data_IF_495568011367
#
_entry.id   IF_495568011367
#
_cell.length_a   1.000
_cell.length_b   1.000
_cell.length_c   1.000
_cell.angle_alpha   90.00
_cell.angle_beta   90.00
_cell.angle_gamma   90.00
#
_symmetry.space_group_name_H-M   'P 1'
#
loop_
_entity.id
_entity.type
_entity.pdbx_description
1 polymer ?
#
# COMPACT_ATOMS: atom_id res chain seq x y z
N UNK A 1 -5.74 -23.86 32.02
CA UNK A 1 -4.83 -24.02 30.47
C UNK A 1 -3.46 -22.98 29.49
N UNK A 2 -3.17 -23.77 29.34
CA UNK A 2 -2.22 -23.24 28.48
C UNK A 2 -2.55 -22.98 26.77
N UNK A 3 -2.82 -22.15 26.44
CA UNK A 3 -3.48 -21.55 25.79
C UNK A 3 -2.07 -21.96 24.47
N UNK A 4 -1.58 -22.68 23.77
CA UNK A 4 -0.62 -22.69 22.92
C UNK A 4 -1.10 -22.17 21.21
N UNK A 5 -2.43 -21.29 21.42
CA UNK A 5 -2.75 -20.55 20.39
C UNK A 5 -2.66 -18.94 20.45
N UNK A 6 -2.22 -18.86 22.26
CA UNK A 6 -2.09 -17.72 22.53
C UNK A 6 -0.67 -17.38 22.34
N UNK A 7 0.27 -18.09 22.48
CA UNK A 7 1.89 -18.02 22.72
C UNK A 7 1.96 -18.27 20.98
N UNK A 8 1.51 -18.76 20.16
CA UNK A 8 1.47 -18.60 18.56
C UNK A 8 1.41 -17.15 18.16
N UNK A 9 0.11 -16.83 18.34
CA UNK A 9 0.03 -15.43 18.34
C UNK A 9 0.91 -14.47 18.71
N UNK A 10 1.43 -14.55 19.91
CA UNK A 10 2.40 -13.68 20.60
C UNK A 10 3.84 -13.86 19.86
N UNK A 11 3.98 -14.84 19.43
CA UNK A 11 5.50 -15.32 18.37
C UNK A 11 5.61 -14.43 17.30
N UNK A 12 4.05 -14.84 16.41
CA UNK A 12 4.03 -13.84 14.88
C UNK A 12 3.63 -12.42 15.75
N UNK A 13 3.58 -12.35 16.47
CA UNK A 13 3.52 -10.25 16.66
C UNK A 13 4.19 -9.56 16.47
N UNK A 14 6.09 -10.29 16.53
CA UNK A 14 6.84 -8.97 15.95
C UNK A 14 6.99 -8.87 14.61
N UNK A 15 6.74 -10.65 13.91
CA UNK A 15 6.77 -10.72 12.57
C UNK A 15 5.94 -9.85 11.63
N UNK A 16 4.78 -9.46 12.61
CA UNK A 16 3.39 -8.47 12.14
C UNK A 16 3.89 -7.16 11.87
N UNK A 17 4.83 -6.53 12.72
CA UNK A 17 5.02 -5.25 13.39
C UNK A 17 6.67 -5.15 12.49
N UNK A 18 7.09 -6.12 11.93
CA UNK A 18 8.36 -6.28 10.98
C UNK A 18 7.68 -6.31 9.47
N UNK A 19 6.45 -6.61 9.35
CA UNK A 19 6.04 -6.39 8.06
C UNK A 19 5.18 -5.29 7.69
N UNK A 20 4.90 -4.13 8.69
CA UNK A 20 3.87 -3.10 8.75
C UNK A 20 5.72 -2.43 8.57
N UNK A 21 6.43 -2.71 9.27
CA UNK A 21 7.93 -1.30 9.21
C UNK A 21 8.34 -1.34 7.60
N UNK A 22 8.50 -2.91 7.25
CA UNK A 22 9.23 -3.44 5.87
C UNK A 22 8.69 -2.62 4.70
N UNK A 23 7.18 -3.23 4.68
CA UNK A 23 5.71 -2.96 3.75
C UNK A 23 5.63 -1.73 4.05
N UNK A 24 5.59 -0.22 4.68
CA UNK A 24 5.41 0.90 4.70
C UNK A 24 7.01 1.88 3.94
N UNK A 25 7.53 1.16 3.86
CA UNK A 25 9.20 1.17 2.96
C UNK A 25 8.96 1.47 1.15
N UNK A 26 7.94 0.42 1.52
CA UNK A 26 7.87 0.03 -0.34
C UNK A 26 6.76 0.66 -0.91
N UNK A 27 5.74 0.34 0.26
CA UNK A 27 4.01 0.60 -0.38
C UNK A 27 3.40 1.31 0.93
N UNK A 28 3.26 2.58 1.34
CA UNK A 28 3.29 3.40 2.23
C UNK A 28 1.14 3.10 2.28
N UNK A 29 0.33 3.35 1.11
CA UNK A 29 -0.99 3.57 1.19
C UNK A 29 -1.73 2.14 2.00
N UNK A 30 -1.30 1.34 1.37
CA UNK A 30 -2.07 0.09 1.69
C UNK A 30 -1.63 -0.76 2.83
N UNK A 31 -0.07 -0.80 3.40
CA UNK A 31 0.02 -1.24 4.72
C UNK A 31 -0.37 -0.31 5.97
N UNK A 32 -0.11 0.76 5.80
CA UNK A 32 -0.71 2.06 6.72
C UNK A 32 -2.70 1.87 6.99
N UNK A 33 -3.35 1.45 5.59
CA UNK A 33 -4.30 1.29 5.61
C UNK A 33 -4.73 -0.16 6.75
N UNK A 34 -4.24 -0.90 5.92
CA UNK A 34 -4.05 -2.25 6.64
C UNK A 34 -3.55 -2.67 8.05
N UNK A 35 -2.63 -2.11 8.33
CA UNK A 35 -2.04 -1.73 9.62
C UNK A 35 -3.06 -0.89 10.89
N UNK A 36 -3.87 0.36 10.19
CA UNK A 36 -4.67 0.63 11.19
C UNK A 36 -5.93 -0.14 11.30
N UNK A 37 -6.09 -0.50 10.14
CA UNK A 37 -7.62 -1.38 10.28
C UNK A 37 -7.65 -2.79 11.24
N UNK A 38 -6.08 -3.13 11.39
CA UNK A 38 -5.92 -4.61 12.14
C UNK A 38 -5.48 -4.21 13.25
N UNK A 39 -5.01 -2.79 13.66
CA UNK A 39 -4.73 -2.09 14.84
C UNK A 39 -6.81 -1.97 15.95
N UNK A 40 -7.56 -1.39 15.52
CA UNK A 40 -8.54 -1.44 15.61
C UNK A 40 -9.30 -2.50 15.69
N UNK A 41 -9.18 -3.81 15.24
CA UNK A 41 -9.10 -4.84 15.36
C UNK A 41 -8.45 -5.79 16.59
N UNK A 42 -7.74 -5.26 17.16
CA UNK A 42 -6.78 -5.76 18.17
C UNK A 42 -5.94 -6.62 18.57
N UNK A 43 -5.22 -6.82 17.09
CA UNK A 43 -4.28 -7.65 16.40
C UNK A 43 -2.95 -6.79 16.68
N UNK A 44 -2.53 -5.61 16.78
CA UNK A 44 -1.58 -4.96 17.19
C UNK A 44 -2.38 -3.46 17.87
N UNK A 45 -0.80 -2.91 18.46
CA UNK A 45 -1.11 -1.93 19.44
C UNK A 45 -0.90 -0.83 18.85
N UNK A 46 -1.59 0.48 18.95
CA UNK A 46 -1.41 1.75 18.39
C UNK A 46 0.11 2.44 17.93
N UNK A 47 0.54 2.38 19.58
CA UNK A 47 1.98 3.01 19.49
C UNK A 47 2.98 2.36 18.81
N UNK A 48 3.15 1.34 18.52
CA UNK A 48 4.11 0.45 17.74
C UNK A 48 3.63 0.80 16.12
N UNK A 49 2.21 0.69 16.27
CA UNK A 49 1.93 0.76 14.52
C UNK A 49 2.68 2.22 13.76
N UNK A 50 1.98 3.41 14.60
CA UNK A 50 2.16 4.70 14.44
C UNK A 50 3.73 4.69 14.84
N UNK A 51 4.82 4.46 15.34
CA UNK A 51 5.87 5.01 15.47
C UNK A 51 6.72 4.06 14.05
N UNK A 52 6.61 2.34 13.49
CA UNK A 52 7.13 1.49 13.05
C UNK A 52 6.49 2.50 11.34
N UNK A 53 5.18 2.48 11.60
CA UNK A 53 4.73 3.49 10.07
C UNK A 53 5.20 4.49 9.78
N UNK A 54 5.43 5.32 10.49
CA UNK A 54 6.10 6.76 10.23
C UNK A 54 7.55 6.33 10.18
N UNK A 55 8.17 5.80 10.64
CA UNK A 55 9.64 5.81 10.27
C UNK A 55 10.25 4.73 9.34
N UNK A 56 9.19 3.70 8.70
CA UNK A 56 9.01 2.93 7.68
C UNK A 56 8.76 3.30 6.40
N UNK A 57 7.93 4.75 6.65
CA UNK A 57 7.70 5.87 5.18
C UNK A 57 8.63 6.32 5.28
N UNK A 58 9.24 7.41 6.06
CA UNK A 58 10.68 8.46 6.03
C UNK A 58 11.82 7.48 5.45
N UNK A 59 11.83 6.41 6.12
CA UNK A 59 13.38 5.79 5.70
C UNK A 59 12.94 5.35 4.09
N UNK A 60 11.66 4.59 3.52
CA UNK A 60 11.50 4.58 2.42
C UNK A 60 11.40 5.57 1.69
N UNK A 61 10.62 7.16 2.14
CA UNK A 61 10.98 8.01 1.48
C UNK A 61 12.60 8.35 1.24
N UNK A 62 13.38 8.62 2.11
CA UNK A 62 14.91 8.76 2.40
C UNK A 62 15.53 7.94 0.74
N UNK A 63 15.07 6.40 0.97
CA UNK A 63 15.72 5.99 0.08
C UNK A 63 15.36 6.21 -1.23
N UNK A 64 13.93 6.82 -2.07
CA UNK A 64 13.97 7.15 -3.17
C UNK A 64 14.62 8.49 -3.28
N UNK A 65 14.47 9.16 -2.28
CA UNK A 65 15.62 10.55 -2.77
C UNK A 65 16.47 10.48 -2.95
N UNK A 66 17.39 9.73 -2.08
CA UNK A 66 18.87 10.26 -2.40
C UNK A 66 19.58 9.04 -3.70
N UNK A 67 19.07 7.56 -3.46
CA UNK A 67 19.37 6.26 -4.32
C UNK A 67 18.56 6.58 -5.67
N UNK A 68 17.58 6.97 -5.75
CA UNK A 68 16.38 7.67 -7.02
C UNK A 68 17.16 8.35 -8.31
N UNK A 69 18.09 9.37 -7.71
CA UNK A 69 19.02 9.77 -9.06
C UNK A 69 19.75 9.12 -9.78
N UNK A 70 20.61 8.30 -8.76
CA UNK A 70 21.17 7.38 -9.90
C UNK A 70 20.49 5.94 -10.40
N UNK A 71 19.27 6.01 -10.11
CA UNK A 71 18.06 4.87 -10.69
C UNK A 71 18.28 5.52 -12.39
N UNK A 72 17.71 6.86 -11.71
CA UNK A 72 17.24 7.54 -13.15
C UNK A 72 18.43 7.88 -13.90
N UNK A 73 19.19 7.69 -14.09
CA UNK A 73 20.76 8.09 -14.58
C UNK A 73 21.04 6.56 -15.15
N UNK A 74 21.15 5.32 -14.00
CA UNK A 74 21.50 4.33 -15.10
C UNK A 74 20.60 3.66 -15.76
N UNK A 75 19.10 3.90 -15.53
CA UNK A 75 17.88 3.25 -16.32
C UNK A 75 17.49 4.21 -16.93
N UNK A 76 17.66 4.81 -18.58
CA UNK A 76 17.32 5.48 -19.65
C UNK A 76 15.65 5.13 -19.23
N UNK A 77 15.38 4.53 -19.32
CA UNK A 77 14.18 4.00 -19.24
C UNK A 77 13.16 4.58 -18.31
N UNK A 78 13.18 4.86 -16.97
CA UNK A 78 12.57 4.90 -15.88
C UNK A 78 12.96 6.82 -15.87
N UNK A 79 14.03 6.81 -16.20
CA UNK A 79 14.43 8.48 -16.36
C UNK A 79 13.36 9.26 -17.07
N UNK A 80 13.22 8.67 -18.37
CA UNK A 80 12.52 8.95 -19.42
C UNK A 80 10.96 9.12 -18.70
N UNK A 81 10.05 8.18 -18.29
CA UNK A 81 9.57 8.10 -17.12
C UNK A 81 9.17 8.81 -16.29
N UNK A 82 10.05 8.77 -15.19
CA UNK A 82 10.21 9.97 -14.30
C UNK A 82 9.98 11.24 -14.98
N UNK A 83 10.33 11.68 -15.84
CA UNK A 83 10.50 13.28 -16.49
C UNK A 83 8.96 13.45 -17.06
N UNK A 84 8.35 12.33 -17.61
CA UNK A 84 7.34 12.38 -18.35
C UNK A 84 5.90 12.52 -16.99
N UNK A 85 6.28 12.35 -15.95
CA UNK A 85 5.33 12.12 -14.64
C UNK A 85 5.53 13.39 -13.70
N UNK A 86 6.53 13.77 -13.44
CA UNK A 86 7.14 14.62 -12.73
C UNK A 86 7.11 15.89 -13.20
N UNK A 87 7.38 15.80 -14.69
CA UNK A 87 7.00 17.21 -15.72
C UNK A 87 6.69 18.66 -15.15
N UNK A 88 5.30 18.34 -14.95
CA UNK A 88 3.82 19.23 -14.42
C UNK A 88 4.29 19.62 -12.82
N UNK A 89 4.99 18.82 -12.29
CA UNK A 89 5.11 19.02 -10.91
C UNK A 89 6.58 20.04 -11.00
N UNK A 90 7.19 19.90 -11.37
CA UNK A 90 8.65 20.51 -11.84
C UNK A 90 8.34 22.21 -10.55
N UNK A 91 7.41 23.03 -10.99
CA UNK A 91 8.27 24.30 -11.25
C UNK A 91 7.02 24.34 -9.58
N UNK A 92 5.95 23.57 -9.42
CA UNK A 92 5.62 23.40 -8.15
C UNK A 92 6.35 22.78 -6.74
N UNK A 93 6.72 21.63 -7.29
CA UNK A 93 8.13 20.68 -6.65
C UNK A 93 9.08 22.16 -5.91
N UNK A 94 10.00 22.86 -6.75
CA UNK A 94 10.66 24.24 -6.73
C UNK A 94 10.22 25.24 -5.54
N UNK A 95 8.65 25.76 -5.64
CA UNK A 95 8.58 26.55 -5.12
C UNK A 95 8.31 26.44 -3.77
N UNK A 96 7.58 25.15 -3.55
CA UNK A 96 6.40 24.16 -2.12
C UNK A 96 6.89 22.97 -2.46
N UNK A 97 8.01 22.44 -1.79
CA UNK A 97 8.59 21.25 -1.91
C UNK A 97 7.14 20.43 -1.27
N UNK A 98 7.38 21.14 0.24
CA UNK A 98 6.24 20.69 1.10
C UNK A 98 4.56 20.42 0.28
N UNK A 99 4.25 21.00 -0.39
CA UNK A 99 3.19 21.46 -0.89
C UNK A 99 2.78 19.96 -2.02
N UNK A 100 4.25 20.08 -3.08
CA UNK A 100 4.04 18.76 -3.93
C UNK A 100 4.46 17.64 -3.35
N UNK A 101 5.10 17.76 -2.30
CA UNK A 101 5.37 15.75 -1.48
C UNK A 101 4.29 15.53 -0.98
N UNK A 102 3.38 16.44 0.35
CA UNK A 102 2.00 16.07 0.58
C UNK A 102 1.18 15.42 -0.33
N UNK A 103 0.75 16.37 -1.70
CA UNK A 103 -0.37 16.19 -2.30
C UNK A 103 -0.17 14.71 -3.11
N UNK A 104 1.56 14.30 -3.25
CA UNK A 104 1.67 13.47 -4.29
C UNK A 104 1.50 12.01 -3.66
N UNK A 105 1.79 12.15 -2.29
CA UNK A 105 1.21 10.85 -1.20
C UNK A 105 0.27 10.42 -1.81
N UNK A 106 -0.87 11.16 -1.96
CA UNK A 106 -2.14 10.70 -2.30
C UNK A 106 -2.29 10.05 -3.67
N UNK A 107 -1.33 10.05 -4.86
CA UNK A 107 -1.44 9.77 -6.16
C UNK A 107 -0.81 8.78 -6.47
N UNK A 108 -1.04 7.84 -6.50
CA UNK A 108 -0.83 6.37 -6.45
C UNK A 108 0.45 6.79 -7.67
N UNK A 109 1.39 5.97 -7.74
CA UNK A 109 2.51 5.77 -9.00
C UNK A 109 3.41 7.08 -8.79
N UNK A 110 2.71 8.14 -8.54
CA UNK A 110 3.13 9.81 -8.26
C UNK A 110 4.50 9.99 -7.61
N UNK A 111 4.24 9.92 -6.42
CA UNK A 111 4.78 9.90 -5.34
C UNK A 111 6.71 9.51 -5.64
N UNK A 112 6.99 8.53 -5.39
CA UNK A 112 8.18 7.43 -5.37
C UNK A 112 9.07 8.41 -6.59
N UNK A 113 8.42 8.60 -8.04
CA UNK A 113 9.19 9.81 -8.86
C UNK A 113 9.29 11.12 -8.61
N UNK A 114 8.57 11.71 -7.94
CA UNK A 114 8.54 13.11 -7.23
C UNK A 114 9.77 12.90 -6.44
N UNK A 115 10.03 12.12 -5.60
CA UNK A 115 10.93 11.98 -4.40
C UNK A 115 12.39 11.87 -5.09
N UNK A 116 12.12 10.74 -6.12
CA UNK A 116 14.14 11.08 -7.07
C UNK A 116 14.11 12.40 -7.58
N UNK A 117 13.23 12.97 -8.46
CA UNK A 117 13.14 14.46 -9.10
C UNK A 117 13.23 15.50 -7.95
N UNK A 118 12.68 15.38 -6.79
CA UNK A 118 13.51 16.21 -5.75
C UNK A 118 15.04 16.07 -5.32
N UNK A 119 15.79 15.25 -5.67
CA UNK A 119 16.99 15.40 -5.54
C UNK A 119 17.55 15.93 -7.08
N UNK A 120 17.33 15.95 -8.16
CA UNK A 120 17.34 15.84 -8.90
C UNK A 120 17.55 17.71 -9.40
N UNK A 121 16.52 17.88 -8.90
CA UNK A 121 16.12 19.46 -8.72
C UNK A 121 16.59 20.06 -7.74
N UNK A 122 17.52 19.45 -6.94
CA UNK A 122 18.70 20.20 -5.97
C UNK A 122 17.81 21.03 -4.82
N UNK A 123 16.93 19.98 -4.32
CA UNK A 123 16.24 20.36 -3.22
C UNK A 123 16.95 19.98 -2.13
N UNK A 124 17.29 20.84 -1.20
CA UNK A 124 18.54 20.01 0.00
C UNK A 124 17.51 19.65 0.89
N UNK A 125 18.65 18.21 1.63
CA UNK A 125 18.56 17.34 2.58
C UNK A 125 17.55 17.61 3.90
N UNK A 126 18.02 18.81 4.35
CA UNK A 126 16.50 19.40 5.31
C UNK A 126 15.71 19.70 5.27
N UNK A 127 15.69 20.59 4.08
CA UNK A 127 13.99 21.17 3.43
C UNK A 127 13.31 19.76 3.42
N UNK A 128 13.87 18.89 2.89
CA UNK A 128 13.18 17.74 2.52
C UNK A 128 12.64 16.92 3.20
N UNK A 129 13.83 16.78 4.27
CA UNK A 129 13.11 15.93 5.83
C UNK A 129 12.45 16.72 6.28
N UNK A 130 12.11 18.05 6.67
CA UNK A 130 11.37 18.66 7.11
C UNK A 130 9.66 18.80 6.38
N UNK A 131 9.74 18.32 5.37
CA UNK A 131 8.65 18.81 4.37
C UNK A 131 8.20 17.04 4.54
N UNK A 132 9.22 16.28 4.43
CA UNK A 132 8.48 14.94 4.22
C UNK A 132 7.61 14.36 5.70
N UNK A 133 8.53 14.57 6.60
CA UNK A 133 8.00 14.41 8.05
C UNK A 133 6.46 14.92 8.08
N UNK A 134 6.74 16.27 7.66
CA UNK A 134 4.87 16.73 7.70
C UNK A 134 4.16 16.10 7.24
N UNK A 135 4.66 15.78 5.93
CA UNK A 135 3.65 15.14 4.74
C UNK A 135 3.17 13.81 5.91
N UNK A 136 3.93 12.86 5.83
CA UNK A 136 3.92 11.80 6.41
C UNK A 136 2.94 11.51 7.51
N UNK A 137 3.18 12.48 8.61
CA UNK A 137 2.42 12.86 9.43
C UNK A 137 0.64 12.75 9.24
N UNK A 138 0.45 14.22 8.40
CA UNK A 138 -1.06 14.44 7.95
C UNK A 138 -1.36 12.89 7.09
N UNK A 139 -0.68 12.71 6.19
CA UNK A 139 -1.00 11.71 5.58
C UNK A 139 -1.08 10.29 6.37
N UNK A 140 -0.64 10.04 7.68
CA UNK A 140 -0.77 8.84 8.33
C UNK A 140 -1.81 9.36 9.18
N UNK A 141 -2.60 10.03 9.62
CA UNK A 141 -3.56 10.79 9.72
C UNK A 141 -4.83 10.18 8.99
N UNK A 142 -4.75 10.97 8.05
CA UNK A 142 -5.92 11.00 7.43
C UNK A 142 -6.36 9.60 6.67
N UNK A 143 -5.51 8.70 5.81
CA UNK A 143 -5.48 7.50 5.49
C UNK A 143 -5.00 6.22 7.57
N UNK A 144 -4.46 6.44 7.70
CA UNK A 144 -4.84 5.80 9.17
C UNK A 144 -6.17 6.00 10.28
N UNK A 145 -6.56 7.25 9.83
CA UNK A 145 -7.67 7.27 10.33
C UNK A 145 -9.16 6.70 9.98
N UNK A 146 -8.80 6.81 8.41
CA UNK A 146 -9.27 6.18 7.49
C UNK A 146 -9.48 4.67 7.38
N UNK A 147 -8.75 3.93 7.51
CA UNK A 147 -8.42 2.50 7.84
C UNK A 147 -8.99 2.10 8.83
N UNK A 148 -9.13 3.11 10.39
CA UNK A 148 -9.26 2.93 11.65
C UNK A 148 -10.98 2.72 11.69
N UNK A 149 -11.65 3.51 10.84
CA UNK A 149 -13.13 3.68 10.91
C UNK A 149 -13.62 2.71 10.11
N UNK A 150 -13.03 2.56 9.13
CA UNK A 150 -13.26 1.34 8.25
C UNK A 150 -13.56 0.49 8.62
N UNK A 151 -12.44 -0.14 9.62
CA UNK A 151 -12.54 -1.56 10.37
C UNK A 151 -13.85 -1.25 11.24
N UNK A 152 -14.67 0.16 11.99
CA UNK A 152 -15.48 0.00 12.90
C UNK A 152 -16.80 -0.38 12.16
N UNK A 153 -16.64 0.04 10.58
CA UNK A 153 -18.16 -0.31 9.97
C UNK A 153 -17.69 -2.08 9.79
N UNK A 154 -16.71 -2.63 9.46
CA UNK A 154 -16.50 -3.64 9.05
C UNK A 154 -17.30 -4.50 9.62
N UNK A 155 -17.88 -4.91 10.38
CA UNK A 155 -18.68 -5.76 11.39
C UNK A 155 -19.90 -5.55 10.25
N UNK A 156 -20.26 -4.98 10.24
CA UNK A 156 -21.72 -4.71 9.44
C UNK A 156 -21.00 -4.81 7.81
N UNK A 157 -20.57 -4.44 7.70
CA UNK A 157 -19.98 -4.57 6.09
C UNK A 157 -19.80 -6.54 6.09
N UNK A 158 -19.05 -7.18 6.41
CA UNK A 158 -19.05 -8.25 6.52
C UNK A 158 -20.35 -9.36 7.10
N UNK A 159 -21.35 -8.77 7.25
CA UNK A 159 -22.53 -9.27 7.05
C UNK A 159 -23.12 -9.40 5.92
N UNK A 160 -23.22 -7.83 4.92
CA UNK A 160 -23.50 -8.27 3.86
C UNK A 160 -22.29 -9.06 2.89
N UNK A 161 -21.28 -8.55 2.93
CA UNK A 161 -20.30 -9.30 2.01
C UNK A 161 -20.13 -11.17 2.12
N UNK A 162 -20.41 -11.78 3.14
CA UNK A 162 -20.51 -13.06 3.34
C UNK A 162 -21.85 -13.49 2.26
N UNK A 163 -22.90 -12.71 2.30
CA UNK A 163 -23.71 -12.96 1.13
C UNK A 163 -22.94 -12.97 -0.07
N UNK A 164 -22.72 -11.96 -0.30
CA UNK A 164 -22.10 -11.55 -1.64
C UNK A 164 -20.69 -12.36 -2.47
N UNK A 165 -19.42 -12.81 -1.62
CA UNK A 165 -18.56 -13.35 -1.02
C UNK A 165 -19.10 -14.85 -1.42
N UNK A 166 -19.74 -15.33 -1.35
CA UNK A 166 -21.10 -17.07 -1.29
C UNK A 166 -21.37 -17.13 -2.62
N UNK A 167 -22.33 -16.02 -2.94
CA UNK A 167 -23.04 -15.33 -4.36
C UNK A 167 -22.16 -15.59 -5.25
N UNK A 168 -21.02 -15.17 -5.04
CA UNK A 168 -19.87 -14.58 -6.51
C UNK A 168 -19.11 -16.02 -6.67
N UNK A 169 -18.66 -16.67 -5.59
CA UNK A 169 -17.73 -17.88 -5.44
C UNK A 169 -18.90 -19.11 -5.87
N UNK A 170 -20.34 -19.35 -5.87
CA UNK A 170 -21.24 -20.30 -5.97
C UNK A 170 -21.58 -20.14 -7.95
N UNK A 171 -21.92 -18.37 -8.05
CA UNK A 171 -21.66 -18.23 -9.50
C UNK A 171 -20.26 -18.58 -10.79
N UNK A 172 -19.07 -18.38 -10.34
CA UNK A 172 -18.13 -18.99 -10.40
C UNK A 172 -18.03 -20.01 -10.59
N UNK A 173 -18.27 -20.97 -9.53
CA UNK A 173 -17.77 -22.37 -9.79
C UNK A 173 -19.11 -22.34 -10.47
N UNK A 174 -20.05 -22.70 -10.55
CA UNK A 174 -21.35 -23.07 -11.20
C UNK A 174 -20.98 -22.75 -12.69
N UNK A 175 -20.87 -21.76 -13.34
CA UNK A 175 -20.28 -21.40 -14.69
C UNK A 175 -19.29 -22.15 -14.94
N UNK A 176 -17.68 -22.49 -14.30
CA UNK A 176 -17.00 -22.87 -14.59
C UNK A 176 -17.75 -25.36 -14.81
N UNK A 177 -18.61 -25.37 -14.08
CA UNK A 177 -19.25 -26.87 -14.23
C UNK A 177 -19.65 -26.83 -14.86
N UNK A 178 -21.03 -25.90 -15.55
CA UNK A 178 -21.73 -25.79 -16.65
C UNK A 178 -20.72 -25.82 -18.02
N UNK A 179 -19.68 -25.01 -17.78
CA UNK A 179 -18.39 -25.40 -18.77
C UNK A 179 -17.98 -26.80 -18.96
N UNK A 180 -17.91 -27.33 -18.34
CA UNK A 180 -17.02 -28.55 -18.03
C UNK A 180 -18.30 -29.46 -18.72
N UNK A 181 -19.07 -29.64 -18.75
CA UNK A 181 -20.39 -30.85 -18.62
C UNK A 181 -20.67 -30.37 -20.00
N UNK A 182 -20.97 -29.36 -20.38
CA UNK A 182 -21.08 -29.07 -22.12
C UNK A 182 -19.71 -29.37 -22.48
N UNK A 183 -18.63 -29.11 -22.31
CA UNK A 183 -17.39 -29.81 -23.07
C UNK A 183 -17.49 -31.34 -23.19
N UNK A 184 -17.88 -31.97 -21.66
CA UNK A 184 -18.07 -33.57 -21.31
C UNK A 184 -18.94 -34.29 -22.55
N UNK A 185 -20.11 -33.25 -22.59
CA UNK A 185 -21.10 -33.75 -23.41
C UNK A 185 -20.77 -33.49 -24.68
N UNK A 186 -20.30 -32.54 -25.52
CA UNK A 186 -20.10 -32.08 -26.55
C UNK A 186 -18.57 -33.44 -27.15
N UNK A 187 -18.05 -33.60 -26.24
CA UNK A 187 -16.94 -34.19 -26.62
C UNK A 187 -17.50 -35.90 -26.76
N UNK A 188 -18.52 -36.08 -26.07
CA UNK A 188 -19.24 -37.39 -25.82
C UNK A 188 -19.93 -37.84 -27.00
N UNK A 189 -20.35 -36.71 -27.73
CA UNK A 189 -20.80 -37.17 -29.19
C UNK A 189 -20.12 -36.85 -30.45
N UNK A 190 -18.42 -36.60 -30.22
CA UNK A 190 -17.73 -36.34 -31.58
C UNK A 190 -17.21 -37.99 -31.44
N UNK A 191 -17.23 -38.69 -31.00
CA UNK A 191 -16.65 -40.53 -31.32
C UNK A 191 -17.99 -41.57 -31.46
N UNK A 192 -19.02 -40.88 -31.97
CA UNK A 192 -20.22 -41.60 -32.66
C UNK A 192 -20.54 -41.19 -33.89
N UNK A 193 -19.59 -41.39 -34.47
CA UNK A 193 -19.15 -41.59 -36.47
C UNK A 193 -17.97 -42.21 -36.29
#
# INVERSE_FOLDING_TARGET
MHNLFLESLTAWRPLGYLLIFIGMMIEGDIFLFTAAFLTHQGFFSPMPVIVLGYSGSFIGDMIWYYYGQTIVHIIPFIGKSVNKIVGPFDRQLSLNPFRTIFTTKFTYGVHHPILMRARIAGIPPKKFIESDLLAIALWMLLIGSLGYFFSAYFRTIRHMLRLTEVSILAVFFGFFIIEYVIKKISKRNLHVE
#
